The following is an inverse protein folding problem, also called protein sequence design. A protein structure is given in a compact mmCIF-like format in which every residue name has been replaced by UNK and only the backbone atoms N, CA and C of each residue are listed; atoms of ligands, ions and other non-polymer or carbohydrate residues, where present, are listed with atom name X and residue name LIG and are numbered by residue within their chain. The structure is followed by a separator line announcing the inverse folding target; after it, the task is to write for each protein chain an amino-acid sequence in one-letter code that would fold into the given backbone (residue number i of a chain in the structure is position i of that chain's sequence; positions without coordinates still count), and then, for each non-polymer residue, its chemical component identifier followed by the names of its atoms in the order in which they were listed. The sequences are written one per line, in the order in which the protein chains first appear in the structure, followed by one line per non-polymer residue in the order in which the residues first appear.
data_IF_812859738246
#
_entry.id   IF_812859738246
#
_cell.length_a   1.000
_cell.length_b   1.000
_cell.length_c   1.000
_cell.angle_alpha   90.00
_cell.angle_beta   90.00
_cell.angle_gamma   90.00
#
_symmetry.space_group_name_H-M   'P 1'
#
loop_
_entity.id
_entity.type
_entity.pdbx_description
1 polymer ?
#
# COMPACT_ATOMS: atom_id res chain seq x y z
N UNK A 1 30.35 -25.02 77.61
CA UNK A 1 31.68 -25.24 76.62
C UNK A 1 31.02 -25.20 75.78
N UNK A 2 30.40 -24.41 74.87
CA UNK A 2 31.18 -23.47 73.44
C UNK A 2 32.25 -24.67 72.55
N UNK A 3 31.64 -24.29 71.61
CA UNK A 3 31.67 -24.16 70.17
C UNK A 3 30.86 -24.33 68.82
N UNK A 4 30.35 -23.70 68.18
CA UNK A 4 30.63 -23.79 66.66
C UNK A 4 29.28 -23.16 65.65
N UNK A 5 30.04 -21.82 65.54
CA UNK A 5 29.93 -21.26 64.12
C UNK A 5 28.57 -20.91 63.58
N UNK A 6 28.14 -19.67 63.42
CA UNK A 6 27.36 -19.17 62.44
C UNK A 6 28.24 -19.21 61.30
N UNK A 7 27.23 -19.61 59.79
CA UNK A 7 26.93 -18.64 58.77
C UNK A 7 25.94 -19.16 57.65
N UNK A 8 24.85 -17.87 57.57
CA UNK A 8 24.88 -17.54 56.28
C UNK A 8 23.64 -18.31 55.32
N UNK A 9 22.77 -17.81 55.61
CA UNK A 9 21.61 -17.85 54.50
C UNK A 9 21.90 -17.83 53.09
N UNK A 10 21.11 -18.40 52.10
CA UNK A 10 21.17 -17.84 51.02
C UNK A 10 19.77 -18.57 50.37
N UNK A 11 19.10 -17.77 50.25
CA UNK A 11 17.75 -17.94 49.07
C UNK A 11 18.07 -17.94 47.69
N UNK A 12 18.33 -19.21 47.33
CA UNK A 12 18.34 -19.16 45.57
C UNK A 12 16.94 -18.70 45.09
N UNK A 13 16.84 -17.52 44.69
CA UNK A 13 16.01 -16.98 43.47
C UNK A 13 16.34 -16.99 42.10
N UNK A 14 16.19 -18.16 41.03
CA UNK A 14 16.48 -18.40 40.08
C UNK A 14 15.80 -17.38 39.14
N UNK A 15 15.76 -15.99 38.90
CA UNK A 15 15.13 -15.17 38.01
C UNK A 15 16.01 -15.58 36.41
N UNK A 16 15.09 -16.28 35.90
CA UNK A 16 15.53 -16.49 34.62
C UNK A 16 15.09 -15.40 33.19
N UNK A 17 16.00 -14.26 33.03
CA UNK A 17 15.76 -13.48 32.46
C UNK A 17 15.99 -13.98 31.17
N UNK A 18 14.82 -13.88 29.93
CA UNK A 18 14.94 -14.65 28.63
C UNK A 18 14.82 -13.35 28.25
N UNK A 19 16.17 -12.47 27.76
CA UNK A 19 16.41 -11.51 27.19
C UNK A 19 15.97 -11.63 25.83
N UNK A 20 14.85 -11.54 24.95
CA UNK A 20 14.14 -11.83 23.44
C UNK A 20 14.61 -10.46 23.28
N UNK A 21 15.80 -10.15 22.62
CA UNK A 21 16.52 -9.60 22.15
C UNK A 21 15.94 -10.25 20.80
N UNK A 22 14.76 -9.81 19.94
CA UNK A 22 13.90 -9.83 19.16
C UNK A 22 14.13 -8.67 18.20
N UNK A 23 15.55 -8.96 17.30
CA UNK A 23 15.68 -7.80 16.21
C UNK A 23 14.46 -7.62 15.43
N UNK A 24 13.45 -6.63 15.91
CA UNK A 24 12.28 -6.36 14.93
C UNK A 24 12.76 -6.04 13.29
N UNK A 25 12.42 -7.21 12.83
CA UNK A 25 12.66 -7.57 11.14
C UNK A 25 11.77 -6.15 10.26
N UNK A 26 12.42 -4.64 10.67
CA UNK A 26 11.60 -3.88 9.79
C UNK A 26 11.22 -4.24 8.51
N UNK A 27 10.10 -5.15 8.48
CA UNK A 27 9.71 -5.35 6.93
C UNK A 27 9.56 -4.23 6.28
N UNK A 28 10.50 -3.82 5.10
CA UNK A 28 10.76 -2.54 4.34
C UNK A 28 9.07 -2.14 3.58
N UNK A 29 8.47 -0.93 4.70
CA UNK A 29 7.37 -0.50 3.69
C UNK A 29 7.62 -0.04 2.30
N UNK A 30 6.04 -0.85 1.37
CA UNK A 30 6.13 -0.71 0.26
C UNK A 30 5.55 0.21 -0.07
N UNK A 31 6.33 1.47 -0.88
CA UNK A 31 6.25 2.58 -1.73
C UNK A 31 4.66 2.57 -1.61
N UNK A 32 4.11 3.65 -1.17
CA UNK A 32 2.68 4.37 -1.76
C UNK A 32 2.97 5.19 -2.20
N UNK A 33 0.89 5.86 -3.14
CA UNK A 33 1.28 6.75 -3.50
C UNK A 33 -0.07 7.52 -3.24
N UNK A 34 -0.76 7.87 -2.34
CA UNK A 34 -1.85 8.27 -1.31
C UNK A 34 -2.58 9.17 -1.83
N UNK A 35 -1.97 10.27 -2.88
CA UNK A 35 -2.81 11.23 -2.96
C UNK A 35 -2.40 12.10 -4.67
N UNK A 36 -2.70 12.65 -5.29
CA UNK A 36 -2.74 13.42 -6.77
C UNK A 36 -0.96 14.21 -6.18
N UNK A 37 -0.21 13.32 -7.56
CA UNK A 37 1.11 13.63 -7.46
C UNK A 37 2.16 13.38 -6.20
N UNK A 38 1.47 12.39 -5.69
CA UNK A 38 2.29 11.26 -4.80
C UNK A 38 2.64 11.89 -3.17
N UNK A 39 3.43 11.23 -2.35
CA UNK A 39 3.37 11.49 -1.22
C UNK A 39 3.57 13.23 -1.02
N UNK A 40 4.74 13.53 -1.35
CA UNK A 40 4.92 14.91 -1.32
C UNK A 40 4.35 15.74 -2.67
N UNK A 41 3.30 15.43 -3.04
CA UNK A 41 2.54 15.98 -3.95
C UNK A 41 3.12 16.95 -5.84
N UNK A 42 4.52 16.16 -5.25
CA UNK A 42 5.90 17.20 -6.21
C UNK A 42 5.62 15.61 -7.83
N UNK A 43 4.93 14.66 -7.75
CA UNK A 43 4.84 14.14 -9.04
C UNK A 43 6.25 13.13 -8.99
N UNK A 44 6.88 12.89 -8.06
CA UNK A 44 7.89 11.62 -8.27
C UNK A 44 8.12 10.89 -7.49
N UNK A 45 8.44 10.15 -8.18
CA UNK A 45 9.01 8.46 -7.33
C UNK A 45 10.16 8.89 -6.50
N UNK A 46 10.46 8.74 -4.88
CA UNK A 46 12.05 8.90 -4.74
C UNK A 46 12.18 7.26 -4.79
N UNK A 47 13.27 7.69 -4.97
CA UNK A 47 14.55 5.90 -4.78
C UNK A 47 14.33 5.06 -6.18
N UNK A 48 15.16 4.12 -5.69
CA UNK A 48 14.62 2.16 -6.76
C UNK A 48 15.79 2.71 -7.82
N UNK A 49 15.87 1.20 -8.14
CA UNK A 49 16.68 1.18 -9.47
C UNK A 49 15.53 1.23 -10.98
N UNK A 50 15.85 2.26 -11.91
CA UNK A 50 14.89 2.01 -12.93
C UNK A 50 15.76 1.06 -13.86
N UNK A 51 14.56 0.39 -14.22
CA UNK A 51 15.21 -0.76 -15.32
C UNK A 51 15.88 0.11 -16.42
N UNK A 52 16.98 -0.44 -17.26
CA UNK A 52 17.95 0.34 -18.02
C UNK A 52 16.93 0.60 -19.76
N UNK A 53 15.58 -0.59 -19.64
CA UNK A 53 15.14 0.02 -20.41
C UNK A 53 13.81 -0.75 -20.11
N UNK A 54 12.59 -0.49 -21.21
CA UNK A 54 11.44 -0.98 -20.86
C UNK A 54 11.39 -2.49 -21.46
N UNK A 55 12.18 -2.94 -22.00
CA UNK A 55 12.23 -4.74 -22.63
C UNK A 55 11.49 -6.03 -21.98
N UNK A 56 11.20 -6.59 -22.25
CA UNK A 56 10.32 -7.71 -21.59
C UNK A 56 10.98 -8.69 -20.46
N UNK A 57 11.85 -8.67 -20.15
CA UNK A 57 12.92 -8.86 -19.47
C UNK A 57 13.02 -7.91 -18.17
N UNK A 58 12.71 -6.89 -18.44
CA UNK A 58 13.40 -5.83 -17.44
C UNK A 58 12.15 -4.72 -16.94
N UNK A 59 10.93 -5.34 -17.77
CA UNK A 59 9.60 -4.51 -17.19
C UNK A 59 8.57 -5.49 -17.43
N UNK A 60 8.60 -6.67 -16.58
CA UNK A 60 7.29 -7.76 -16.65
C UNK A 60 6.20 -7.50 -16.19
N UNK A 61 5.01 -7.56 -16.82
CA UNK A 61 3.69 -7.43 -16.46
C UNK A 61 3.30 -8.54 -15.71
N UNK A 62 2.67 -7.78 -14.32
CA UNK A 62 2.30 -8.64 -13.00
C UNK A 62 0.67 -9.11 -13.16
N UNK A 63 -0.02 -7.78 -13.60
CA UNK A 63 -1.20 -8.54 -13.76
C UNK A 63 -2.02 -6.88 -14.37
N UNK A 64 -2.53 -7.05 -15.02
CA UNK A 64 -3.81 -6.33 -16.26
C UNK A 64 -5.15 -6.31 -15.69
N UNK A 65 -5.70 -5.00 -15.41
CA UNK A 65 -7.71 -4.97 -15.40
C UNK A 65 -8.26 -4.43 -16.29
N UNK A 66 -9.26 -4.70 -17.32
CA UNK A 66 -9.74 -3.42 -18.10
C UNK A 66 -10.52 -2.89 -16.77
N UNK A 67 -10.64 -1.54 -17.21
CA UNK A 67 -11.61 -0.68 -16.29
C UNK A 67 -12.23 0.27 -17.69
N UNK A 68 -13.27 0.92 -16.92
CA UNK A 68 -14.67 1.48 -17.52
C UNK A 68 -13.61 2.93 -17.43
N UNK A 69 -14.48 3.70 -18.34
CA UNK A 69 -13.79 5.27 -18.57
C UNK A 69 -13.71 6.22 -17.46
N UNK A 70 -12.71 6.82 -16.98
CA UNK A 70 -12.35 8.17 -15.90
C UNK A 70 -11.59 8.84 -16.01
N UNK A 71 -11.27 9.87 -15.42
CA UNK A 71 -10.61 10.85 -15.63
C UNK A 71 -9.54 11.17 -14.55
N UNK A 72 -9.44 10.42 -13.41
CA UNK A 72 -8.91 9.78 -12.31
C UNK A 72 -7.32 9.03 -12.68
N UNK A 73 -6.28 9.19 -12.06
CA UNK A 73 -5.47 8.17 -11.42
C UNK A 73 -5.86 7.86 -10.67
N UNK A 74 -4.90 6.38 -10.26
CA UNK A 74 -4.78 5.44 -9.30
C UNK A 74 -4.04 6.06 -8.53
N UNK A 75 -4.81 5.67 -7.03
CA UNK A 75 -3.85 5.90 -5.54
C UNK A 75 -3.73 4.53 -4.97
N UNK A 76 -2.43 4.42 -4.72
CA UNK A 76 -2.02 3.09 -4.04
C UNK A 76 -1.63 3.13 -2.58
N UNK A 77 -2.20 2.03 -1.72
CA UNK A 77 -1.82 2.29 0.29
C UNK A 77 -0.90 0.83 -0.84
N UNK A 78 -0.28 0.32 0.87
CA UNK A 78 0.41 -0.76 0.99
C UNK A 78 0.27 -2.33 0.38
N UNK A 79 -1.84 -2.09 0.11
CA UNK A 79 -1.89 -3.71 -0.42
C UNK A 79 -3.67 -3.26 -1.25
N UNK A 80 -3.32 -1.97 -1.44
CA UNK A 80 -4.56 -1.80 -2.51
C UNK A 80 -3.97 -0.42 -3.78
N UNK A 81 -4.91 -0.86 -4.83
CA UNK A 81 -4.81 -0.11 -5.62
C UNK A 81 -6.15 0.46 -5.86
N UNK A 82 -6.58 1.88 -5.72
CA UNK A 82 -7.96 2.35 -5.89
C UNK A 82 -8.07 3.27 -7.22
N UNK A 83 -9.00 3.27 -8.14
CA UNK A 83 -9.64 3.50 -9.18
C UNK A 83 -10.74 4.05 -9.46
N UNK A 84 -11.27 4.97 -9.99
CA UNK A 84 -12.41 5.42 -10.53
C UNK A 84 -12.90 5.32 -11.58
N UNK A 85 -14.49 4.96 -11.69
CA UNK A 85 -14.59 4.47 -12.90
C UNK A 85 -16.29 6.12 -13.24
N UNK A 86 -16.34 5.87 -14.54
CA UNK A 86 -17.88 5.85 -14.91
C UNK A 86 -18.44 5.32 -15.72
N UNK A 87 -19.63 4.64 -15.35
CA UNK A 87 -20.32 3.50 -15.78
C UNK A 87 -21.71 4.03 -16.45
N UNK A 88 -22.08 3.97 -17.88
CA UNK A 88 -23.40 4.31 -18.64
C UNK A 88 -23.59 5.37 -18.41
N UNK A 89 -23.01 6.24 -18.36
CA UNK A 89 -22.75 8.35 -18.36
C UNK A 89 -23.94 8.15 -17.37
N UNK A 90 -23.90 7.50 -16.08
CA UNK A 90 -25.44 7.04 -15.43
C UNK A 90 -24.60 7.05 -14.10
N UNK A 91 -23.91 6.58 -13.47
CA UNK A 91 -23.27 6.38 -12.22
C UNK A 91 -21.42 6.34 -12.47
N UNK A 92 -21.00 7.19 -11.03
CA UNK A 92 -19.75 7.39 -10.50
C UNK A 92 -19.61 5.72 -9.62
N UNK A 93 -18.36 5.34 -9.77
CA UNK A 93 -17.80 4.78 -8.50
C UNK A 93 -16.41 5.17 -8.56
N UNK A 94 -15.92 3.99 -7.23
CA UNK A 94 -14.62 3.63 -6.78
C UNK A 94 -14.80 2.10 -6.65
N UNK A 95 -13.09 1.54 -7.46
CA UNK A 95 -13.19 0.14 -7.21
C UNK A 95 -11.73 0.19 -6.62
N UNK A 96 -11.59 -0.80 -5.26
CA UNK A 96 -10.56 -1.08 -4.82
C UNK A 96 -10.16 -2.49 -5.58
N UNK A 97 -8.58 -2.92 -5.73
CA UNK A 97 -8.40 -3.77 -6.41
C UNK A 97 -7.11 -4.38 -5.06
N UNK A 98 -6.72 -5.78 -5.03
CA UNK A 98 -5.83 -5.98 -4.37
C UNK A 98 -4.32 -5.87 -5.41
N UNK A 99 -3.24 -4.71 -4.47
CA UNK A 99 -2.23 -4.78 -5.29
C UNK A 99 -1.29 -5.85 -5.61
N UNK A 100 -1.37 -7.13 -5.09
CA UNK A 100 -0.76 -7.99 -5.76
C UNK A 100 -0.91 -9.10 -7.03
N UNK A 101 -2.31 -8.83 -7.47
CA UNK A 101 -3.05 -9.50 -8.56
C UNK A 101 -4.10 -8.95 -9.29
N UNK A 102 -4.37 -7.56 -8.77
CA UNK A 102 -5.32 -6.63 -9.41
C UNK A 102 -6.48 -7.12 -9.15
N UNK A 103 -7.00 -8.17 -8.01
CA UNK A 103 -8.90 -8.54 -7.93
C UNK A 103 -9.31 -7.34 -7.12
N UNK A 104 -11.06 -7.40 -7.96
CA UNK A 104 -11.32 -6.27 -7.03
C UNK A 104 -11.97 -7.22 -5.71
N UNK A 105 -11.40 -6.29 -4.68
CA UNK A 105 -11.78 -6.52 -3.05
C UNK A 105 -13.30 -5.91 -2.90
N UNK A 106 -13.32 -4.75 -3.00
CA UNK A 106 -14.74 -4.38 -2.99
C UNK A 106 -14.84 -2.65 -4.19
N UNK A 107 -16.46 -2.81 -4.45
CA UNK A 107 -16.39 -1.37 -4.92
C UNK A 107 -17.48 -0.46 -4.02
N UNK A 108 -17.72 0.56 -4.55
CA UNK A 108 -18.91 1.54 -4.62
C UNK A 108 -19.28 2.28 -5.97
N UNK A 109 -20.28 2.88 -5.45
CA UNK A 109 -21.20 2.97 -6.72
C UNK A 109 -21.98 3.90 -6.46
N UNK A 110 -22.45 5.24 -6.93
CA UNK A 110 -23.57 6.29 -6.58
C UNK A 110 -23.93 7.00 -8.39
N UNK A 111 -25.12 7.24 -7.99
CA UNK A 111 -25.81 8.06 -9.38
C UNK A 111 -25.21 9.29 -9.23
N UNK A 112 -24.33 9.53 -10.75
CA UNK A 112 -24.16 10.84 -11.14
C UNK A 112 -23.02 10.30 -12.46
N UNK A 113 -22.79 11.26 -13.04
CA UNK A 113 -21.56 11.32 -14.70
C UNK A 113 -21.33 12.36 -14.41
N UNK A 114 -19.75 12.46 -14.78
CA UNK A 114 -19.22 13.60 -15.11
C UNK A 114 -18.72 14.03 -16.44
N UNK A 115 -19.90 15.01 -16.66
CA UNK A 115 -19.79 15.79 -17.76
C UNK A 115 -18.50 16.92 -18.09
N UNK A 116 -18.09 16.95 -18.79
CA UNK A 116 -16.74 17.96 -19.25
C UNK A 116 -18.18 18.53 -20.53
N UNK A 117 -17.62 20.43 -20.02
CA UNK A 117 -18.13 21.35 -20.67
C UNK A 117 -17.85 21.69 -21.62
N UNK A 118 -17.20 21.49 -23.08
CA UNK A 118 -16.49 22.37 -23.96
C UNK A 118 -14.91 22.68 -23.64
N UNK A 119 -14.27 22.40 -24.66
CA UNK A 119 -13.03 22.70 -24.72
C UNK A 119 -11.53 21.47 -24.78
N UNK A 120 -12.63 20.33 -23.92
CA UNK A 120 -12.15 18.97 -23.66
C UNK A 120 -12.97 18.00 -24.05
N UNK A 121 -14.18 18.13 -25.03
CA UNK A 121 -14.55 16.87 -25.70
C UNK A 121 -14.04 16.11 -26.75
N UNK A 122 -13.12 16.31 -27.44
CA UNK A 122 -12.21 15.91 -27.93
C UNK A 122 -11.50 14.51 -27.52
N UNK A 123 -11.56 14.68 -26.17
CA UNK A 123 -10.93 13.64 -25.15
C UNK A 123 -11.91 12.03 -24.86
N UNK A 124 -12.98 13.12 -25.62
CA UNK A 124 -14.99 12.01 -24.53
C UNK A 124 -15.08 13.01 -23.65
N UNK A 125 -16.70 12.66 -23.75
CA UNK A 125 -17.42 13.00 -22.12
C UNK A 125 -17.96 11.64 -21.83
N UNK A 126 -17.52 10.98 -20.79
CA UNK A 126 -17.89 9.88 -20.35
C UNK A 126 -18.32 9.44 -19.05
#
# INVERSE_FOLDING_TARGET
MTNSRSKTTLLLIGALWISVGGSLLSAAEKPTWPQWRGPERNGHVSGGVWPKDLGESHLVKRWRVELPPSYSGPVVSHDRVFVTYTRDKKFEGVRALNRKDGKETWKTEWEGAMTVAGLGTSMGSW
#
